data_IF_016659970709
#
_entry.id   IF_016659970709
#
_cell.length_a   1.000
_cell.length_b   1.000
_cell.length_c   1.000
_cell.angle_alpha   90.00
_cell.angle_beta   90.00
_cell.angle_gamma   90.00
#
_symmetry.space_group_name_H-M   'P 1'
#
loop_
_entity.id
_entity.type
_entity.pdbx_description
1 polymer ?
#
# COMPACT_ATOMS: atom_id res chain seq x y z
N UNK A 1 -10.10 -6.13 28.10
CA UNK A 1 -10.92 -4.98 27.91
C UNK A 1 -10.63 -4.00 26.87
N UNK A 2 -10.96 -4.35 25.59
CA UNK A 2 -10.42 -3.13 24.32
C UNK A 2 -11.07 -2.21 24.33
N UNK A 3 -10.48 -0.91 24.28
CA UNK A 3 -11.28 0.28 24.33
C UNK A 3 -10.30 0.84 22.57
N UNK A 4 -10.99 1.48 21.47
CA UNK A 4 -10.76 2.30 20.81
C UNK A 4 -10.11 1.85 19.91
N UNK A 5 -10.44 0.35 18.62
CA UNK A 5 -10.32 0.41 17.65
C UNK A 5 -11.86 1.01 16.81
N UNK A 6 -11.77 2.00 16.09
CA UNK A 6 -13.11 2.53 15.16
C UNK A 6 -13.60 0.76 14.70
N UNK A 7 -14.56 0.81 14.84
CA UNK A 7 -15.29 -0.86 13.97
C UNK A 7 -14.98 -0.72 12.66
N UNK A 8 -15.50 0.72 11.87
CA UNK A 8 -15.17 0.91 10.61
C UNK A 8 -13.45 0.93 10.24
N UNK A 9 -12.24 0.67 10.95
CA UNK A 9 -11.06 0.59 10.79
C UNK A 9 -10.28 -0.76 10.67
N UNK A 10 -10.85 -1.31 11.54
CA UNK A 10 -11.01 -3.17 11.69
C UNK A 10 -12.09 -3.66 10.58
N UNK A 11 -12.93 -3.40 9.94
CA UNK A 11 -13.52 -3.53 8.85
C UNK A 11 -13.04 -3.13 7.63
N UNK A 12 -12.46 -1.89 7.26
CA UNK A 12 -11.84 -1.60 6.07
C UNK A 12 -10.27 -2.32 5.77
N UNK A 13 -9.46 -2.49 7.14
CA UNK A 13 -8.80 -3.25 7.15
C UNK A 13 -8.52 -4.84 6.39
N UNK A 14 -9.39 -5.83 7.43
CA UNK A 14 -9.96 -6.71 6.75
C UNK A 14 -10.01 -7.26 5.78
N UNK A 15 -11.33 -6.40 4.86
CA UNK A 15 -10.98 -6.38 3.60
C UNK A 15 -10.64 -5.82 2.64
N UNK A 16 -9.97 -4.77 3.12
CA UNK A 16 -8.36 -4.25 2.29
C UNK A 16 -7.60 -5.28 1.89
N UNK A 17 -6.98 -5.22 3.41
CA UNK A 17 -6.42 -6.69 3.06
C UNK A 17 -6.30 -8.08 2.27
N UNK A 18 -7.49 -8.52 2.31
CA UNK A 18 -8.20 -9.25 1.72
C UNK A 18 -8.43 -9.65 0.04
N UNK A 19 -8.70 -8.23 0.07
CA UNK A 19 -8.81 -7.53 -1.24
C UNK A 19 -7.60 -7.80 -2.56
N UNK A 20 -6.42 -7.10 -1.44
CA UNK A 20 -4.99 -7.16 -1.93
C UNK A 20 -4.42 -8.24 -2.24
N UNK A 21 -4.88 -9.11 -1.04
CA UNK A 21 -4.67 -10.62 -0.95
C UNK A 21 -4.11 -11.22 -1.77
N UNK A 22 -5.98 -11.11 -2.79
CA UNK A 22 -6.77 -12.30 -3.92
C UNK A 22 -5.79 -11.05 -5.06
N UNK A 23 -5.50 -10.18 -5.10
CA UNK A 23 -4.91 -9.60 -6.22
C UNK A 23 -3.30 -10.20 -6.58
N UNK A 24 -2.60 -10.32 -5.24
CA UNK A 24 -1.57 -10.96 -5.47
C UNK A 24 -1.47 -12.41 -5.27
N UNK A 25 -2.62 -13.39 -5.25
CA UNK A 25 -2.65 -14.51 -5.57
C UNK A 25 -3.10 -14.71 -7.22
N UNK A 26 -3.85 -14.06 -7.94
CA UNK A 26 -4.02 -13.68 -9.44
C UNK A 26 -2.60 -13.00 -10.11
N UNK A 27 -2.10 -12.47 -10.04
CA UNK A 27 -0.72 -12.07 -10.74
C UNK A 27 0.38 -13.48 -10.67
N UNK A 28 0.50 -13.91 -8.92
CA UNK A 28 1.21 -15.34 -8.95
C UNK A 28 0.99 -16.59 -9.47
N UNK A 29 -0.24 -16.30 -10.17
CA UNK A 29 -1.33 -17.54 -10.89
C UNK A 29 -0.74 -16.71 -12.26
N UNK A 30 -0.07 -16.05 -12.61
CA UNK A 30 -0.02 -15.63 -14.25
C UNK A 30 -0.86 -15.37 -14.61
N UNK A 31 -2.28 -15.02 -14.57
CA UNK A 31 -3.28 -14.88 -14.84
C UNK A 31 -3.18 -12.73 -15.06
N UNK A 32 -3.19 -12.89 -16.27
CA UNK A 32 -3.00 -11.53 -16.70
C UNK A 32 -4.54 -10.96 -16.61
N UNK A 33 -5.22 -10.27 -16.19
CA UNK A 33 -6.11 -9.42 -16.68
C UNK A 33 -6.33 -8.20 -16.91
N UNK A 34 -7.46 -7.37 -16.99
CA UNK A 34 -7.18 -5.76 -17.07
C UNK A 34 -6.62 -4.72 -16.08
N UNK A 35 -7.13 -5.97 -14.78
CA UNK A 35 -6.55 -5.00 -13.77
C UNK A 35 -5.46 -5.95 -12.95
N UNK A 36 -4.23 -5.30 -12.76
CA UNK A 36 -3.06 -5.54 -11.87
C UNK A 36 -3.70 -4.89 -10.51
N UNK A 37 -2.38 -5.70 -9.37
CA UNK A 37 -2.51 -5.13 -8.08
C UNK A 37 -2.23 -3.76 -8.27
N UNK A 38 -2.72 -2.76 -7.87
CA UNK A 38 -2.29 -1.19 -8.38
C UNK A 38 -1.97 -0.77 -7.04
N UNK A 39 -2.82 -1.18 -5.66
CA UNK A 39 -2.83 -0.66 -4.43
C UNK A 39 -1.84 -1.47 -3.83
N UNK A 40 -0.97 -0.61 -2.93
CA UNK A 40 0.22 -1.17 -2.14
C UNK A 40 -0.20 -1.09 -0.83
N UNK A 41 0.33 -2.50 0.16
CA UNK A 41 -0.40 -1.99 1.32
C UNK A 41 0.90 -1.75 2.36
N UNK A 42 0.58 -0.69 2.93
CA UNK A 42 1.89 0.18 3.58
C UNK A 42 1.55 0.13 5.17
N UNK A 43 2.11 -0.29 5.65
CA UNK A 43 2.33 -0.21 7.19
C UNK A 43 3.26 0.18 8.06
N UNK A 44 2.50 1.04 8.98
CA UNK A 44 3.27 2.22 9.07
C UNK A 44 3.20 2.53 11.05
N UNK A 45 4.06 2.35 11.56
CA UNK A 45 4.42 2.74 12.88
C UNK A 45 5.50 3.63 13.22
N UNK A 46 5.27 4.57 14.15
CA UNK A 46 5.96 5.43 15.15
C UNK A 46 7.24 4.83 15.97
N UNK A 47 6.91 3.66 16.06
CA UNK A 47 7.39 2.96 16.88
C UNK A 47 8.51 1.60 16.18
N UNK A 48 9.73 1.65 16.47
CA UNK A 48 10.55 0.72 16.54
C UNK A 48 9.98 -0.82 16.73
N UNK A 49 10.11 -1.95 16.31
CA UNK A 49 10.44 -3.13 16.97
C UNK A 49 8.75 -3.67 16.67
N UNK A 50 7.50 -3.60 16.20
CA UNK A 50 6.36 -4.01 15.50
C UNK A 50 6.75 -5.00 14.42
N UNK A 51 7.90 -5.92 13.90
CA UNK A 51 7.38 -6.70 13.22
C UNK A 51 6.96 -6.08 12.10
N UNK A 52 7.16 -5.13 11.75
CA UNK A 52 6.14 -4.98 9.88
C UNK A 52 7.14 -5.59 8.97
N UNK A 53 8.33 -5.19 8.96
CA UNK A 53 9.47 -6.09 7.64
C UNK A 53 9.38 -7.32 7.68
N UNK A 54 9.29 -8.02 9.29
CA UNK A 54 9.46 -9.51 9.54
C UNK A 54 7.65 -10.06 8.65
N UNK A 55 6.72 -9.08 9.17
CA UNK A 55 5.70 -9.64 8.29
C UNK A 55 5.51 -9.46 6.46
N UNK A 56 5.90 -8.67 6.29
CA UNK A 56 6.13 -8.40 4.70
C UNK A 56 6.88 -9.85 4.48
N UNK A 57 8.06 -9.76 4.89
CA UNK A 57 9.04 -11.47 4.86
C UNK A 57 8.59 -12.70 4.93
N UNK A 58 6.80 -12.67 5.90
CA UNK A 58 6.34 -13.77 6.32
C UNK A 58 5.26 -14.27 5.50
N UNK A 59 4.49 -12.97 4.96
CA UNK A 59 3.31 -13.24 3.72
C UNK A 59 4.17 -14.24 2.96
N UNK A 60 4.99 -14.18 2.64
CA UNK A 60 5.58 -15.15 1.01
C UNK A 60 5.90 -16.57 1.37
N UNK A 61 5.19 -17.08 1.13
CA UNK A 61 5.93 -18.58 0.81
C UNK A 61 7.08 -19.06 1.01
N UNK A 62 7.91 -20.01 1.93
CA UNK A 62 9.20 -20.68 1.87
C UNK A 62 9.62 -20.75 0.50
N UNK A 63 8.97 -21.67 -0.22
CA UNK A 63 9.38 -21.51 -1.90
C UNK A 63 9.18 -20.24 -2.79
N UNK A 64 8.47 -19.35 -2.25
CA UNK A 64 8.43 -18.29 -2.99
C UNK A 64 9.58 -17.23 -2.49
N UNK A 65 10.69 -17.88 -1.62
CA UNK A 65 10.98 -16.42 -0.85
C UNK A 65 11.85 -15.39 -2.04
N UNK A 66 12.48 -16.60 -2.82
CA UNK A 66 13.52 -15.66 -3.87
C UNK A 66 13.15 -14.47 -4.53
N UNK A 67 11.25 -14.55 -5.04
CA UNK A 67 10.87 -13.74 -5.32
C UNK A 67 10.00 -12.88 -4.74
N UNK A 68 10.62 -12.42 -3.45
CA UNK A 68 10.56 -11.37 -2.26
C UNK A 68 11.54 -10.44 -2.27
N UNK A 69 11.21 -9.03 -2.28
CA UNK A 69 12.55 -8.21 -2.91
C UNK A 69 12.27 -6.79 -1.36
N UNK A 70 13.32 -6.73 -0.94
CA UNK A 70 13.54 -6.15 0.26
C UNK A 70 13.31 -4.68 0.28
N UNK A 71 14.13 -4.10 -1.10
CA UNK A 71 13.82 -2.55 -1.17
C UNK A 71 13.82 -2.44 -2.78
N UNK A 72 12.91 -1.51 -3.42
CA UNK A 72 12.92 -1.20 -4.78
C UNK A 72 13.95 0.28 -4.22
N UNK A 73 14.99 0.09 -5.22
CA UNK A 73 15.46 1.07 -5.72
C UNK A 73 14.98 2.01 -6.86
N UNK A 74 14.14 3.05 -7.28
CA UNK A 74 13.99 3.37 -8.39
C UNK A 74 15.01 3.97 -8.95
N UNK A 75 16.09 3.83 -9.87
CA UNK A 75 17.24 4.48 -10.27
C UNK A 75 16.69 4.36 -11.59
N UNK A 76 15.99 3.36 -12.57
CA UNK A 76 15.23 3.58 -13.84
C UNK A 76 14.42 3.01 -14.23
N UNK A 77 13.77 3.56 -15.00
CA UNK A 77 12.65 3.20 -15.58
C UNK A 77 12.62 1.61 -15.74
N UNK A 78 13.40 1.15 -17.21
CA UNK A 78 13.63 -0.29 -17.63
C UNK A 78 14.04 -1.18 -16.68
N UNK A 79 14.78 -0.87 -15.72
CA UNK A 79 15.07 -2.14 -14.39
C UNK A 79 14.20 -2.19 -13.32
N UNK A 80 13.41 -0.95 -13.24
CA UNK A 80 12.12 -1.15 -12.36
C UNK A 80 10.71 -2.19 -12.84
N UNK A 81 10.14 -1.77 -14.36
CA UNK A 81 9.58 -2.83 -15.06
C UNK A 81 10.07 -4.22 -14.88
N UNK A 82 11.55 -4.48 -15.49
CA UNK A 82 12.33 -5.78 -15.20
C UNK A 82 11.80 -6.32 -14.08
N UNK A 83 11.95 -5.71 -12.73
CA UNK A 83 11.44 -5.74 -11.57
C UNK A 83 9.86 -6.20 -11.62
N UNK A 84 9.14 -5.59 -12.19
CA UNK A 84 7.82 -6.18 -12.19
C UNK A 84 7.20 -7.18 -12.73
N UNK A 85 8.27 -7.82 -13.88
CA UNK A 85 8.02 -9.36 -14.20
C UNK A 85 8.79 -10.38 -13.73
N UNK A 86 9.52 -10.16 -12.84
CA UNK A 86 10.58 -10.98 -12.19
C UNK A 86 10.02 -11.29 -10.76
N UNK A 87 9.69 -10.10 -10.22
CA UNK A 87 9.48 -10.41 -8.42
C UNK A 87 7.93 -10.53 -8.18
N UNK A 88 7.76 -11.23 -7.15
CA UNK A 88 6.53 -11.34 -6.93
C UNK A 88 5.82 -10.93 -5.85
N UNK A 89 6.62 -10.09 -5.00
CA UNK A 89 6.48 -8.53 -3.96
C UNK A 89 7.45 -8.37 -3.75
N UNK A 90 7.33 -6.81 -3.99
CA UNK A 90 7.94 -6.18 -3.70
C UNK A 90 7.70 -4.88 -2.36
N UNK A 91 9.14 -4.52 -1.64
CA UNK A 91 8.58 -4.29 -0.54
C UNK A 91 9.49 -2.87 -0.70
N UNK A 92 8.66 -1.84 -0.40
CA UNK A 92 8.86 -0.52 -0.56
C UNK A 92 9.06 -0.02 1.22
N UNK A 93 11.02 -0.26 1.53
CA UNK A 93 11.03 0.20 2.71
C UNK A 93 11.43 1.28 2.95
N UNK A 94 11.05 1.75 4.30
CA UNK A 94 10.91 3.09 4.28
C UNK A 94 10.33 4.44 3.98
N UNK A 95 9.39 3.85 3.28
CA UNK A 95 8.46 4.69 1.94
C UNK A 95 8.28 6.04 2.65
N UNK A 96 8.65 6.60 3.63
CA UNK A 96 8.69 7.90 3.91
C UNK A 96 10.00 8.43 3.56
N UNK A 97 11.09 7.78 3.09
CA UNK A 97 12.08 8.16 2.51
C UNK A 97 12.73 8.53 1.07
N UNK A 98 11.38 8.14 0.88
CA UNK A 98 11.65 8.11 -1.08
C UNK A 98 11.67 9.54 -1.19
N UNK A 99 12.01 10.38 -2.17
CA UNK A 99 12.24 11.74 -2.51
C UNK A 99 11.05 12.04 -3.35
N UNK A 100 10.42 12.94 -3.11
CA UNK A 100 9.34 13.78 -4.19
C UNK A 100 8.76 13.50 -5.36
N UNK A 101 10.04 13.31 -5.99
CA UNK A 101 11.07 13.01 -7.35
C UNK A 101 10.47 12.03 -7.69
N UNK A 102 10.56 10.81 -6.78
CA UNK A 102 10.71 9.58 -7.38
C UNK A 102 8.94 8.91 -7.31
N UNK A 103 8.11 9.47 -6.83
CA UNK A 103 6.55 9.26 -6.57
C UNK A 103 6.29 9.41 -7.78
N UNK A 104 5.85 9.79 -8.35
CA UNK A 104 5.14 9.94 -10.04
C UNK A 104 5.97 8.99 -10.78
N UNK A 105 7.36 8.42 -10.60
CA UNK A 105 7.57 6.77 -11.17
C UNK A 105 7.10 5.98 -10.37
N UNK A 106 7.12 6.01 -9.18
CA UNK A 106 6.34 4.98 -8.49
C UNK A 106 4.85 4.38 -8.76
N UNK A 107 4.32 5.94 -8.70
CA UNK A 107 2.88 6.10 -9.01
C UNK A 107 2.59 5.08 -10.42
N UNK A 108 2.89 5.24 -11.59
CA UNK A 108 3.52 5.06 -12.57
C UNK A 108 3.79 3.38 -12.75
N UNK A 109 4.74 2.99 -12.64
CA UNK A 109 5.02 1.54 -11.97
C UNK A 109 3.54 0.95 -11.40
N UNK A 110 2.87 1.38 -10.25
CA UNK A 110 1.53 0.46 -9.62
C UNK A 110 0.69 0.68 -10.59
N UNK A 111 0.79 1.67 -11.76
CA UNK A 111 -0.39 1.77 -12.19
C UNK A 111 -0.16 0.69 -13.92
N UNK A 112 1.12 0.16 -14.28
CA UNK A 112 1.29 -0.47 -15.07
C UNK A 112 0.59 -1.60 -15.11
N UNK A 113 -0.43 -2.20 -16.30
CA UNK A 113 -1.22 -3.29 -15.77
C UNK A 113 -0.64 -4.74 -17.11
N UNK A 114 -0.03 -3.86 -18.45
CA UNK A 114 1.13 -5.37 -19.15
C UNK A 114 2.69 -4.32 -18.97
N UNK A 115 3.46 -5.13 -19.10
CA UNK A 115 5.33 -5.07 -19.71
C UNK A 115 5.59 -5.14 -21.20
N UNK A 116 5.89 -3.65 -21.44
CA UNK A 116 6.62 -3.59 -22.99
C UNK A 116 8.07 -4.06 -22.58
N UNK A 117 8.71 -4.88 -22.20
CA UNK A 117 10.45 -4.74 -22.00
C UNK A 117 10.78 -5.22 -23.42
N UNK A 118 12.16 -4.29 -23.49
CA UNK A 118 12.96 -4.16 -25.13
C UNK A 118 14.42 -5.19 -23.91
N UNK A 119 14.37 -6.72 -24.70
CA UNK A 119 15.53 -6.86 -23.57
C UNK A 119 17.41 -6.00 -24.61
N UNK A 120 18.08 -5.51 -24.03
CA UNK A 120 19.18 -5.37 -24.62
C UNK A 120 19.74 -5.49 -25.98
N UNK A 121 19.77 -6.89 -26.02
CA UNK A 121 20.47 -7.49 -27.11
C UNK A 121 19.40 -8.15 -28.19
N UNK A 122 18.02 -7.81 -28.36
CA UNK A 122 16.82 -8.27 -29.55
C UNK A 122 15.96 -7.34 -29.36
N UNK A 123 15.74 -7.23 -31.14
CA UNK A 123 15.06 -6.27 -31.73
C UNK A 123 13.90 -5.75 -31.57
N UNK A 124 12.91 -7.27 -30.69
CA UNK A 124 11.83 -7.51 -30.61
C UNK A 124 11.52 -6.98 -29.15
N UNK A 125 10.74 -6.29 -28.62
CA UNK A 125 9.58 -6.45 -27.61
C UNK A 125 8.92 -7.24 -27.25
N UNK A 126 9.11 -7.97 -26.01
CA UNK A 126 8.23 -9.09 -25.60
C UNK A 126 7.54 -8.35 -24.64
N UNK A 127 6.02 -9.36 -24.65
CA UNK A 127 5.08 -8.25 -23.63
C UNK A 127 5.55 -9.76 -22.36
N UNK A 128 5.73 -9.06 -21.31
CA UNK A 128 6.53 -10.03 -20.16
C UNK A 128 4.98 -9.44 -19.25
N UNK A 129 4.48 -10.64 -18.29
CA UNK A 129 3.66 -10.65 -17.54
C UNK A 129 3.78 -9.95 -16.19
N UNK A 130 3.01 -8.97 -16.18
CA UNK A 130 3.08 -8.48 -14.28
C UNK A 130 3.02 -9.24 -13.16
N UNK A 131 3.96 -9.98 -12.50
CA UNK A 131 3.80 -10.31 -11.44
C UNK A 131 4.07 -10.15 -10.12
N UNK A 132 4.28 -8.61 -10.38
CA UNK A 132 4.68 -7.63 -8.91
C UNK A 132 3.16 -7.23 -8.09
N UNK A 133 3.28 -7.14 -6.87
CA UNK A 133 2.73 -6.57 -5.81
C UNK A 133 3.47 -5.87 -5.38
N UNK A 134 2.96 -4.63 -4.47
CA UNK A 134 3.29 -3.69 -3.76
C UNK A 134 3.16 -3.86 -2.01
N UNK A 135 3.86 -4.09 -1.31
CA UNK A 135 4.12 -3.95 0.01
C UNK A 135 5.20 -2.96 0.70
N UNK A 136 5.25 -2.21 1.87
CA UNK A 136 5.83 -1.04 2.26
C UNK A 136 5.71 -1.15 3.46
N UNK A 137 6.78 -0.64 4.28
CA UNK A 137 6.80 -0.13 5.72
C UNK A 137 7.30 1.26 5.99
N UNK A 138 6.46 1.96 6.90
CA UNK A 138 6.88 3.56 7.28
C UNK A 138 7.27 3.91 8.39
N UNK A 139 7.98 4.64 9.25
CA UNK A 139 8.30 4.94 10.40
C UNK A 139 7.48 5.57 10.62
N UNK A 140 7.01 6.73 9.67
CA UNK A 140 6.53 8.34 9.42
C UNK A 140 4.73 7.72 9.82
N UNK A 141 4.22 8.07 10.37
CA UNK A 141 2.53 8.55 10.13
C UNK A 141 2.33 9.56 8.85
N UNK A 142 2.86 10.70 9.15
CA UNK A 142 3.22 11.67 8.13
C UNK A 142 3.34 11.22 6.47
N UNK A 143 3.59 10.38 6.07
CA UNK A 143 4.63 9.88 4.33
C UNK A 143 3.36 9.87 3.09
N UNK A 144 2.12 10.24 3.30
CA UNK A 144 1.29 10.89 2.25
C UNK A 144 1.23 12.11 1.80
N UNK A 145 1.87 12.81 0.69
CA UNK A 145 1.53 14.38 0.07
C UNK A 145 0.81 14.71 -0.60
N UNK A 146 0.08 13.71 -0.80
CA UNK A 146 -0.90 13.91 -2.29
C UNK A 146 -2.29 13.51 -2.49
N UNK A 147 -3.15 13.90 -2.09
CA UNK A 147 -4.86 13.64 -1.79
C UNK A 147 -4.98 12.62 -3.03
N UNK A 148 -5.20 13.00 -4.60
CA UNK A 148 -5.10 12.17 -5.58
C UNK A 148 -4.25 10.87 -5.79
N UNK A 149 -3.44 10.76 -5.38
CA UNK A 149 -2.50 9.86 -5.41
C UNK A 149 -2.89 8.44 -4.10
N UNK A 150 -3.45 9.26 -3.34
CA UNK A 150 -3.85 8.43 -1.94
C UNK A 150 -4.10 6.67 -2.02
N UNK A 151 -5.34 6.88 -3.34
CA UNK A 151 -6.02 5.93 -3.17
C UNK A 151 -5.43 4.54 -3.53
N UNK A 152 -3.99 4.44 -4.06
CA UNK A 152 -3.17 3.45 -4.27
C UNK A 152 -1.96 2.91 -3.67
N UNK A 153 -2.84 3.27 -2.05
CA UNK A 153 -2.10 2.95 -0.90
C UNK A 153 -2.97 2.44 0.32
N UNK A 154 -2.95 1.09 0.89
CA UNK A 154 -3.49 0.76 1.92
C UNK A 154 -2.54 0.94 3.15
N UNK A 155 -3.10 2.11 3.66
CA UNK A 155 -2.31 2.62 4.88
C UNK A 155 -2.81 1.79 6.34
N UNK A 156 -1.75 1.27 7.06
CA UNK A 156 -2.40 0.67 8.10
C UNK A 156 -1.32 0.72 9.60
N UNK A 157 -1.63 2.02 10.27
CA UNK A 157 -1.12 1.51 11.98
C UNK A 157 -1.20 0.58 12.26
N UNK A 158 0.04 0.45 12.52
CA UNK A 158 0.26 -0.58 13.44
C UNK A 158 0.67 -0.46 15.24
N UNK A 159 -0.09 -0.37 15.73
CA UNK A 159 0.27 -0.16 17.16
C UNK A 159 0.62 -1.26 18.07
N UNK A 160 0.64 -2.50 17.96
CA UNK A 160 1.43 -3.68 18.45
C UNK A 160 2.48 -4.89 17.52
N UNK A 161 2.96 -5.11 18.14
CA UNK A 161 4.15 -6.30 17.57
C UNK A 161 3.39 -7.37 16.52
N UNK A 162 3.27 -7.16 15.55
CA UNK A 162 2.63 -7.68 14.35
C UNK A 162 3.12 -9.81 14.90
N UNK A 163 2.35 -10.31 15.29
CA UNK A 163 2.47 -11.98 15.49
C UNK A 163 2.51 -12.33 13.97
N UNK A 164 3.41 -13.04 13.56
CA UNK A 164 3.94 -13.49 12.15
C UNK A 164 4.06 -15.24 12.28
N UNK A 165 3.67 -15.73 13.58
CA UNK A 165 3.73 -16.89 13.78
C UNK A 165 2.59 -17.81 12.90
N UNK A 166 2.27 -19.09 12.72
CA UNK A 166 1.62 -19.92 12.60
C UNK A 166 0.62 -19.24 10.92
N UNK A 167 1.12 -18.49 9.67
CA UNK A 167 0.89 -18.73 8.81
C UNK A 167 1.04 -19.83 7.90
N UNK A 168 -0.27 -20.92 7.62
CA UNK A 168 -0.85 -22.01 6.75
C UNK A 168 -0.05 -21.45 5.67
N UNK A 169 0.62 -20.62 5.23
CA UNK A 169 0.84 -20.63 3.85
C UNK A 169 -0.18 -21.53 2.70
N UNK A 170 0.32 -22.63 2.84
CA UNK A 170 -0.82 -23.71 1.63
C UNK A 170 -2.65 -23.57 2.08
N UNK A 171 -2.84 -23.32 2.78
CA UNK A 171 -4.30 -22.85 3.78
C UNK A 171 -4.89 -21.75 2.48
N UNK A 172 -3.82 -20.81 3.12
CA UNK A 172 -4.36 -19.47 2.73
C UNK A 172 -4.24 -19.69 1.37
N UNK A 173 -3.49 -19.79 0.87
CA UNK A 173 -3.27 -19.84 -0.94
C UNK A 173 -4.38 -20.81 -1.26
N UNK A 174 -4.38 -21.63 -0.69
CA UNK A 174 -5.82 -22.60 -1.15
C UNK A 174 -7.40 -21.69 -1.07
N UNK A 175 -7.70 -21.31 0.29
CA UNK A 175 -8.76 -20.30 -0.07
C UNK A 175 -8.82 -19.45 -1.09
N UNK A 176 -8.15 -18.76 -1.22
CA UNK A 176 -7.63 -17.53 -2.05
C UNK A 176 -8.03 -18.15 -3.65
N UNK A 177 -7.12 -19.13 -3.96
CA UNK A 177 -7.81 -19.61 -5.33
C UNK A 177 -9.47 -19.94 -5.48
N UNK A 178 -9.73 -20.61 -4.28
CA UNK A 178 -11.39 -21.52 -4.71
C UNK A 178 -12.21 -19.78 -4.88
N UNK A 179 -11.96 -19.02 -3.92
CA UNK A 179 -12.72 -17.64 -4.06
C UNK A 179 -12.41 -16.81 -5.48
N UNK A 180 -11.36 -17.16 -5.60
CA UNK A 180 -11.14 -16.58 -7.23
C UNK A 180 -11.60 -17.70 -8.58
N UNK A 181 -11.89 -18.44 -7.94
CA UNK A 181 -12.36 -19.39 -8.86
C UNK A 181 -14.27 -19.23 -8.72
N UNK A 182 -14.22 -19.32 -7.52
CA UNK A 182 -15.83 -18.55 -7.57
C UNK A 182 -16.19 -16.96 -8.18
N UNK A 183 -15.36 -16.06 -8.78
CA UNK A 183 -15.47 -14.67 -9.13
C UNK A 183 -15.48 -13.86 -8.18
N UNK A 184 -14.45 -13.93 -7.13
CA UNK A 184 -14.95 -12.71 -6.23
C UNK A 184 -13.45 -11.85 -6.68
N UNK A 185 -14.25 -10.68 -6.65
CA UNK A 185 -13.24 -9.64 -6.88
C UNK A 185 -11.76 -9.35 -6.45
N UNK A 186 -10.88 -8.93 -7.21
CA UNK A 186 -9.40 -8.83 -6.75
C UNK A 186 -8.95 -7.80 -7.11
N UNK A 187 -9.78 -6.85 -7.06
CA UNK A 187 -9.38 -5.41 -7.56
C UNK A 187 -10.11 -4.20 -6.67
N UNK A 188 -9.90 -3.62 -6.37
CA UNK A 188 -10.32 -2.48 -5.54
C UNK A 188 -11.33 -1.70 -6.70
N UNK A 189 -12.75 -1.44 -6.22
CA UNK A 189 -13.80 -0.82 -6.92
C UNK A 189 -13.65 0.78 -6.49
N UNK A 190 -14.15 1.84 -7.59
CA UNK A 190 -14.09 3.41 -7.27
C UNK A 190 -14.38 3.81 -6.04
N UNK A 191 -15.65 2.87 -5.05
CA UNK A 191 -16.08 3.39 -3.96
C UNK A 191 -15.00 2.77 -2.95
N UNK A 192 -14.52 1.71 -3.06
CA UNK A 192 -13.23 1.31 -1.98
C UNK A 192 -12.00 2.09 -2.36
N UNK A 193 -11.51 2.59 -3.64
CA UNK A 193 -10.70 3.52 -3.69
C UNK A 193 -11.60 5.05 -2.95
N UNK A 194 -12.38 5.46 -3.27
CA UNK A 194 -12.87 6.46 -2.06
C UNK A 194 -12.84 6.43 -0.77
N UNK A 195 -12.96 4.94 -0.44
CA UNK A 195 -13.08 4.32 1.46
C UNK A 195 -11.54 4.93 1.48
N UNK A 196 -10.49 4.45 1.00
CA UNK A 196 -8.84 4.02 1.27
C UNK A 196 -8.65 5.65 1.12
N UNK A 197 -9.11 6.24 0.12
CA UNK A 197 -9.02 7.96 -0.16
C UNK A 197 -9.39 8.72 1.57
N UNK A 198 -10.26 8.33 1.90
CA UNK A 198 -10.61 9.49 3.39
C UNK A 198 -10.18 8.67 4.44
N UNK A 199 -10.00 7.05 4.46
CA UNK A 199 -9.19 6.41 5.63
C UNK A 199 -7.36 6.81 5.72
N UNK A 200 -6.49 6.98 4.47
CA UNK A 200 -5.47 7.81 4.14
C UNK A 200 -5.33 9.11 4.46
N UNK A 201 -6.48 9.87 4.87
CA UNK A 201 -6.48 11.70 5.61
C UNK A 201 -5.67 11.50 6.78
N UNK A 202 -5.71 10.91 7.60
CA UNK A 202 -4.94 10.39 8.89
C UNK A 202 -3.39 10.52 8.54
N UNK A 203 -3.25 9.97 7.22
CA UNK A 203 -1.59 9.61 6.76
C UNK A 203 -1.06 10.93 6.44
N UNK A 204 -1.82 12.35 6.00
CA UNK A 204 -1.01 13.02 5.33
C UNK A 204 -0.25 13.34 5.97
N UNK A 205 0.71 14.14 5.56
CA UNK A 205 1.92 15.49 5.73
C UNK A 205 1.30 16.51 6.05
N UNK A 206 0.79 16.96 7.82
CA UNK A 206 0.39 17.93 7.35
C UNK A 206 1.45 19.32 7.47
N UNK A 207 1.21 19.89 6.23
CA UNK A 207 2.31 21.43 5.63
C UNK A 207 2.26 22.04 6.63
N UNK A 208 3.11 22.53 7.88
CA UNK A 208 2.89 23.77 8.57
C UNK A 208 2.46 25.11 8.56
N UNK A 209 2.09 25.42 6.94
CA UNK A 209 1.38 26.85 7.00
C UNK A 209 -0.06 26.33 6.63
N UNK A 210 -0.45 25.23 6.12
CA UNK A 210 -2.26 24.75 6.35
C UNK A 210 -2.79 25.24 7.80
N UNK A 211 -1.58 24.59 8.80
CA UNK A 211 -2.04 24.91 10.30
C UNK A 211 -2.08 26.48 10.33
N UNK A 212 -1.28 27.54 9.46
CA UNK A 212 -1.86 28.97 10.28
C UNK A 212 -2.82 29.45 8.98
N UNK A 213 -3.07 28.38 8.23
CA UNK A 213 -4.35 29.05 7.47
C UNK A 213 -5.78 28.77 8.09
N UNK A 214 -5.46 27.42 8.67
CA UNK A 214 -6.86 26.67 9.71
C UNK A 214 -6.93 27.39 10.50
N UNK A 215 -5.48 28.03 11.23
CA UNK A 215 -5.66 28.52 12.85
C UNK A 215 -6.66 30.12 12.29
N UNK A 216 -6.61 30.64 11.15
CA UNK A 216 -7.14 32.17 11.14
C UNK A 216 -8.86 31.81 10.90
N UNK A 217 -9.19 30.22 10.32
CA UNK A 217 -10.73 30.51 10.42
C UNK A 217 -11.27 29.73 11.63
N UNK A 218 -10.45 29.33 12.62
CA UNK A 218 -11.17 28.54 14.02
C UNK A 218 -10.82 29.88 15.41
N UNK A 219 -10.33 30.73 14.77
CA UNK A 219 -10.13 32.23 15.61
C UNK A 219 -11.67 33.10 15.04
N UNK A 220 -12.51 33.03 14.48
CA UNK A 220 -13.53 33.86 13.88
C UNK A 220 -15.04 33.26 14.55
N UNK A 221 -15.19 31.49 15.31
CA UNK A 221 -15.90 30.84 15.30
C UNK A 221 -16.57 30.96 17.13
N UNK A 222 -15.65 31.63 17.71
CA UNK A 222 -16.07 31.92 19.25
C UNK A 222 -16.38 33.35 19.67
N UNK A 223 -17.79 33.97 19.81
CA UNK A 223 -18.16 35.39 19.90
C UNK A 223 -17.05 35.62 21.09
N UNK A 224 -17.03 37.01 21.40
CA UNK A 224 -16.63 37.76 22.21
C UNK A 224 -16.42 37.56 23.71
N UNK A 225 -16.15 36.96 24.94
CA UNK A 225 -16.76 36.92 26.21
C UNK A 225 -16.75 38.42 26.72
N UNK A 226 -17.92 39.38 25.98
CA UNK A 226 -18.31 40.34 26.94
C UNK A 226 -18.79 39.77 28.35
N UNK A 227 -18.54 40.18 29.45
CA UNK A 227 -19.06 40.60 30.51
C UNK A 227 -18.32 39.64 31.75
N UNK A 228 -17.31 40.58 32.75
CA UNK A 228 -17.57 40.59 34.12
C UNK A 228 -16.11 41.02 34.35
N UNK A 229 -15.74 42.40 34.28
CA UNK A 229 -15.20 43.08 35.55
C UNK A 229 -15.56 44.20 35.99
N UNK A 230 -16.19 44.28 37.21
CA UNK A 230 -16.66 45.54 37.95
C UNK A 230 -18.15 46.36 37.51
#
# INVERSE_FOLDING_TARGET
MMRGWNLFYLSLWVRGFHTWLLGVAVQWSGKTGIHANSVALILVSSEQGRLKSTFCKSLMPAALRHYYMDNLQLTSEGKAERLMSEMGLINLDEFDKYAASKMPLLKNLMQMSSLHICKAYQKNYRDLPRVASFIGTSNRYDLLTEPTGSRRYLCVEVIKPIDCEGIEHAQLFAQLKAELEQGIPYWFTKEQERELQRHNVDFYHACPAEDVFNWKKNVYTYPPLTGLFS
#
